data_IF_288687980954
#
_entry.id   IF_288687980954
#
_cell.length_a   1.000
_cell.length_b   1.000
_cell.length_c   1.000
_cell.angle_alpha   90.00
_cell.angle_beta   90.00
_cell.angle_gamma   90.00
#
_symmetry.space_group_name_H-M   'P 1'
#
loop_
_entity.id
_entity.type
_entity.pdbx_description
1 polymer ?
#
# COMPACT_ATOMS: atom_id res chain seq x y z
N UNK A 1 20.22 5.56 -12.92
CA UNK A 1 18.69 5.68 -12.28
C UNK A 1 19.09 5.74 -10.87
N UNK A 2 19.00 7.10 -10.26
CA UNK A 2 19.00 7.57 -9.27
C UNK A 2 19.17 7.21 -7.80
N UNK A 3 19.15 6.61 -6.90
CA UNK A 3 18.95 6.23 -5.33
C UNK A 3 17.83 7.69 -5.28
N UNK A 4 16.35 7.23 -4.88
CA UNK A 4 15.76 8.10 -4.16
C UNK A 4 16.06 8.50 -2.88
N UNK A 5 16.15 9.32 -2.45
CA UNK A 5 16.13 9.78 -0.88
C UNK A 5 15.84 8.57 0.30
N UNK A 6 16.56 8.74 1.24
CA UNK A 6 15.83 7.51 2.04
C UNK A 6 14.68 8.00 3.39
N UNK A 7 14.47 8.86 2.59
CA UNK A 7 13.08 9.59 3.61
C UNK A 7 11.81 9.36 2.78
N UNK A 8 12.19 9.27 1.30
CA UNK A 8 10.84 9.42 0.25
C UNK A 8 9.74 8.04 -0.15
N UNK A 9 9.24 7.50 1.05
CA UNK A 9 7.90 6.19 0.28
C UNK A 9 7.76 6.44 -0.87
N UNK A 10 8.21 5.62 -1.98
CA UNK A 10 7.63 5.70 -2.99
C UNK A 10 6.38 4.60 -2.65
N UNK A 11 5.32 4.45 -3.02
CA UNK A 11 4.46 3.55 -3.03
C UNK A 11 3.42 3.86 -4.79
N UNK A 12 3.86 2.83 -5.30
CA UNK A 12 3.06 2.54 -6.59
C UNK A 12 1.73 1.79 -6.25
N UNK A 13 0.38 2.16 -6.87
CA UNK A 13 -1.15 1.46 -6.57
C UNK A 13 -0.95 0.71 -7.21
N UNK A 14 -1.10 -1.29 -6.66
CA UNK A 14 -1.05 -1.90 -7.56
C UNK A 14 -2.46 -2.27 -7.99
N UNK A 15 -3.53 -1.76 -7.06
CA UNK A 15 -5.16 -2.60 -7.00
C UNK A 15 -5.37 -0.90 -6.29
N UNK A 16 -6.85 -0.19 -7.01
CA UNK A 16 -7.53 0.50 -6.59
C UNK A 16 -9.03 0.38 -6.90
N UNK A 17 -10.05 0.67 -5.40
CA UNK A 17 -11.51 0.32 -6.15
C UNK A 17 -12.22 1.52 -5.34
N UNK A 18 -13.29 2.03 -5.98
CA UNK A 18 -14.19 2.47 -4.79
C UNK A 18 -15.59 1.73 -4.81
N UNK A 19 -16.32 2.24 -3.51
CA UNK A 19 -17.72 1.86 -3.48
C UNK A 19 -18.14 3.15 -2.53
N UNK A 20 -19.19 3.91 -3.37
CA UNK A 20 -19.69 5.10 -1.89
C UNK A 20 -19.11 5.93 -1.60
N UNK A 21 -18.59 6.41 -0.35
CA UNK A 21 -17.87 7.13 0.02
C UNK A 21 -16.17 6.50 0.53
N UNK A 22 -16.29 5.77 0.07
CA UNK A 22 -14.77 4.49 0.25
C UNK A 22 -14.10 4.30 -0.73
N UNK A 23 -12.70 5.06 -0.56
CA UNK A 23 -11.49 4.74 -1.61
C UNK A 23 -10.74 3.22 -0.68
N UNK A 24 -10.02 2.57 -1.70
CA UNK A 24 -9.34 1.17 -1.05
C UNK A 24 -7.80 1.35 -2.42
N UNK A 25 -6.73 1.90 -1.73
CA UNK A 25 -5.72 1.14 -2.63
C UNK A 25 -5.00 0.14 -2.00
N UNK A 26 -4.22 -0.85 -2.93
CA UNK A 26 -3.32 -1.41 -2.56
C UNK A 26 -1.58 -1.09 -3.11
N UNK A 27 -0.97 -1.08 -2.13
CA UNK A 27 0.54 -0.41 -2.56
C UNK A 27 1.72 -1.21 -2.37
N UNK A 28 2.89 -1.54 -2.90
CA UNK A 28 3.77 -2.00 -2.79
C UNK A 28 4.67 -0.35 -2.64
N UNK A 29 5.40 -0.29 -1.11
CA UNK A 29 5.60 0.80 -0.93
C UNK A 29 7.38 0.35 -0.77
N UNK A 30 8.18 1.21 -1.22
CA UNK A 30 9.74 1.02 -0.83
C UNK A 30 9.97 2.19 0.06
N UNK A 31 11.12 2.60 0.95
CA UNK A 31 11.85 3.65 1.97
C UNK A 31 10.93 3.93 3.12
N UNK A 32 10.28 3.00 3.45
CA UNK A 32 9.48 3.28 4.98
C UNK A 32 10.46 2.43 5.56
N UNK A 33 10.64 1.26 5.36
CA UNK A 33 11.44 -0.02 6.22
C UNK A 33 12.60 -0.31 5.70
N UNK A 34 13.15 -1.45 6.47
CA UNK A 34 14.53 -2.36 5.82
C UNK A 34 14.38 -3.09 4.69
N UNK A 35 12.33 -2.98 4.48
CA UNK A 35 12.62 -4.05 3.16
C UNK A 35 11.90 -3.35 2.50
N UNK A 36 10.82 -3.96 1.61
CA UNK A 36 9.60 -3.09 0.99
C UNK A 36 8.29 -3.47 1.82
N UNK A 37 7.27 -2.52 1.85
CA UNK A 37 6.03 -3.23 2.56
C UNK A 37 4.84 -2.88 1.75
N UNK A 38 3.78 -4.03 1.87
CA UNK A 38 2.52 -4.26 1.51
C UNK A 38 1.58 -3.27 2.18
N UNK A 39 1.00 -2.05 1.68
CA UNK A 39 -0.48 -1.34 2.25
C UNK A 39 -1.20 -1.66 1.91
N UNK A 40 -2.10 -1.88 2.55
CA UNK A 40 -3.97 -1.64 2.18
C UNK A 40 -4.26 -0.36 3.29
N UNK A 41 -4.52 0.84 2.32
CA UNK A 41 -5.01 2.32 2.36
C UNK A 41 -6.70 2.11 2.23
N UNK A 42 -7.26 2.71 2.97
CA UNK A 42 -8.69 2.80 3.00
C UNK A 42 -9.20 4.61 3.40
N UNK A 43 -9.58 5.09 2.53
CA UNK A 43 -10.12 6.48 2.66
C UNK A 43 -11.74 6.59 2.96
N UNK A 44 -12.21 7.17 3.68
CA UNK A 44 -13.57 7.78 3.60
C UNK A 44 -13.33 9.05 3.23
N UNK A 45 -14.22 9.52 2.06
CA UNK A 45 -14.31 11.32 1.95
C UNK A 45 -15.69 11.43 1.92
N UNK A 46 -15.49 13.12 2.28
CA UNK A 46 -16.60 14.26 2.26
C UNK A 46 -16.19 15.62 1.44
N UNK A 47 -17.29 16.07 0.65
CA UNK A 47 -17.68 17.24 0.06
C UNK A 47 -15.85 16.98 -0.38
N UNK A 48 -15.19 15.71 -1.20
CA UNK A 48 -14.16 15.83 -1.86
C UNK A 48 -12.86 16.10 -1.17
N UNK A 49 -12.50 15.82 -0.15
CA UNK A 49 -11.31 16.16 1.30
C UNK A 49 -11.61 14.09 1.99
N UNK A 50 -10.31 13.79 1.84
CA UNK A 50 -10.59 12.47 3.06
C UNK A 50 -10.73 13.04 4.05
N UNK A 51 -11.78 12.71 4.97
CA UNK A 51 -11.89 12.93 6.42
C UNK A 51 -11.65 11.58 7.43
N UNK A 52 -11.35 10.39 6.85
CA UNK A 52 -11.12 9.21 7.48
C UNK A 52 -10.14 8.47 6.90
N UNK A 53 -8.90 8.01 7.49
CA UNK A 53 -8.21 6.52 7.13
C UNK A 53 -7.58 5.91 7.90
N UNK A 54 -7.44 4.88 7.26
CA UNK A 54 -6.73 3.14 8.38
C UNK A 54 -6.27 3.22 7.29
N UNK A 55 -5.39 2.21 7.41
CA UNK A 55 -4.08 1.27 6.65
C UNK A 55 -3.93 -0.22 7.86
N UNK A 56 -3.45 -0.96 6.84
CA UNK A 56 -2.73 -2.29 7.26
C UNK A 56 -1.32 -2.22 6.06
N UNK A 57 -0.62 -2.84 7.42
CA UNK A 57 0.68 -2.53 6.43
C UNK A 57 1.60 -4.20 7.12
N UNK A 58 2.08 -4.77 5.97
CA UNK A 58 2.97 -6.06 6.11
C UNK A 58 4.19 -5.97 5.62
N UNK A 59 5.25 -6.36 5.70
CA UNK A 59 6.39 -6.91 5.32
C UNK A 59 6.13 -7.87 3.91
N UNK A 60 6.61 -7.19 2.66
CA UNK A 60 6.72 -8.32 1.64
C UNK A 60 6.79 -9.33 1.38
N UNK A 61 6.40 -10.67 1.84
CA UNK A 61 6.23 -11.74 1.98
C UNK A 61 6.60 -12.59 0.77
N UNK A 62 7.57 -13.01 0.30
CA UNK A 62 7.91 -13.35 -0.99
C UNK A 62 6.97 -15.21 -1.36
N UNK A 63 6.59 -15.62 -2.69
CA UNK A 63 5.53 -16.19 -2.74
C UNK A 63 5.96 -17.81 -2.29
N UNK A 64 7.35 -18.11 -2.12
CA UNK A 64 7.28 -19.64 -1.69
C UNK A 64 7.24 -19.48 -0.31
N UNK A 65 7.15 -18.61 0.36
CA UNK A 65 7.00 -18.58 2.02
C UNK A 65 5.40 -18.21 2.57
N UNK A 66 4.65 -18.38 1.73
CA UNK A 66 3.38 -17.89 1.72
C UNK A 66 2.44 -19.24 1.96
N UNK A 67 1.29 -19.62 2.28
CA UNK A 67 1.00 -20.77 2.08
C UNK A 67 -0.18 -21.07 1.16
N UNK A 68 -0.44 -20.13 0.40
CA UNK A 68 -0.99 -20.14 -0.89
C UNK A 68 -0.35 -20.31 -2.26
N UNK A 69 1.13 -20.07 -2.34
CA UNK A 69 1.77 -19.67 -3.13
C UNK A 69 2.40 -19.01 -3.33
N UNK A 70 1.39 -18.10 -3.70
CA UNK A 70 0.79 -16.62 -4.36
C UNK A 70 1.65 -15.48 -3.99
N UNK A 71 1.97 -14.54 -4.83
CA UNK A 71 2.34 -12.86 -4.04
C UNK A 71 1.21 -12.57 -3.39
N UNK A 72 1.73 -11.51 -2.77
CA UNK A 72 0.86 -10.77 -1.06
C UNK A 72 0.53 -9.51 -2.77
N UNK A 73 1.10 -9.26 -3.58
CA UNK A 73 0.80 -8.14 -4.56
C UNK A 73 0.47 -8.50 -5.85
#
# INVERSE_FOLDING_TARGET
MGDAPAHVALGEPKRVAAQGDLVFTQSLVHGWGPGPTVIVDIFRLENGRIVEHWDVAQDLVRPEATASGNSVV
#
